data_IF_143853882110
#
_entry.id   IF_143853882110
#
_cell.length_a   1.000
_cell.length_b   1.000
_cell.length_c   1.000
_cell.angle_alpha   90.00
_cell.angle_beta   90.00
_cell.angle_gamma   90.00
#
_symmetry.space_group_name_H-M   'P 1'
#
loop_
_entity.id
_entity.type
_entity.pdbx_description
1 polymer ?
#
# COMPACT_ATOMS: atom_id res chain seq x y z
N UNK A 1 6.88 5.41 9.80
CA UNK A 1 5.67 5.25 9.35
C UNK A 1 5.54 3.90 8.63
N UNK A 2 4.41 3.09 8.83
CA UNK A 2 4.47 1.69 7.79
C UNK A 2 3.10 1.96 7.18
N UNK A 3 3.53 1.65 5.33
CA UNK A 3 2.78 2.04 4.89
C UNK A 3 1.87 0.21 4.08
N UNK A 4 0.69 0.31 3.94
CA UNK A 4 -0.44 -0.94 3.97
C UNK A 4 0.06 -0.93 2.51
N UNK A 5 0.49 -2.05 1.55
CA UNK A 5 0.64 -1.99 0.14
C UNK A 5 -1.09 -2.78 -0.11
N UNK A 6 -1.28 -2.46 -1.59
CA UNK A 6 -2.95 -2.91 -1.34
C UNK A 6 -3.11 -4.78 -1.56
N UNK A 7 -2.16 -5.63 -1.39
CA UNK A 7 -2.17 -7.00 -1.26
C UNK A 7 -2.33 -7.01 0.45
N UNK A 8 -1.51 -6.26 1.45
CA UNK A 8 -1.62 -6.47 2.92
C UNK A 8 -2.96 -6.13 3.36
N UNK A 9 -3.35 -4.30 2.86
CA UNK A 9 -4.74 -4.11 3.33
C UNK A 9 -5.89 -4.70 3.05
N UNK A 10 -5.99 -5.53 1.85
CA UNK A 10 -6.61 -6.70 1.44
C UNK A 10 -6.93 -7.85 2.49
N UNK A 11 -5.70 -8.13 2.75
CA UNK A 11 -5.90 -9.41 4.01
C UNK A 11 -6.08 -9.04 5.36
N UNK A 12 -6.09 -7.73 5.71
CA UNK A 12 -6.82 -7.14 6.97
C UNK A 12 -8.28 -6.83 6.65
N UNK A 13 -8.62 -6.61 5.53
CA UNK A 13 -10.01 -6.55 5.64
C UNK A 13 -11.17 -7.80 5.14
N UNK A 14 -10.44 -8.50 4.22
CA UNK A 14 -10.97 -10.04 3.85
C UNK A 14 -11.71 -10.95 5.14
N UNK A 15 -12.58 -11.57 5.35
CA UNK A 15 -13.14 -12.03 6.78
C UNK A 15 -12.54 -13.05 6.83
N UNK A 16 -11.59 -13.97 5.89
CA UNK A 16 -10.84 -15.21 5.57
C UNK A 16 -9.25 -14.80 5.66
N UNK A 17 -8.64 -13.51 5.79
CA UNK A 17 -7.64 -13.01 5.37
C UNK A 17 -6.67 -13.83 6.34
N UNK A 18 -4.97 -13.57 5.54
CA UNK A 18 -4.37 -14.37 6.39
C UNK A 18 -4.22 -13.79 7.47
N UNK A 19 -3.71 -15.14 8.26
CA UNK A 19 -3.62 -15.33 10.21
C UNK A 19 -2.31 -14.19 10.21
N UNK A 20 -0.98 -14.69 9.62
CA UNK A 20 0.05 -14.28 9.49
C UNK A 20 0.13 -12.65 9.64
N UNK A 21 -0.76 -12.25 8.42
CA UNK A 21 -0.22 -10.09 8.39
C UNK A 21 -1.08 -10.13 9.42
N UNK A 22 -2.14 -10.38 10.04
CA UNK A 22 -3.30 -10.02 10.80
C UNK A 22 -2.56 -10.34 12.15
N UNK A 23 -2.03 -11.06 12.80
CA UNK A 23 -1.12 -11.40 13.66
C UNK A 23 -0.09 -10.06 13.18
N UNK A 24 1.04 -9.70 12.46
CA UNK A 24 1.83 -9.09 12.33
C UNK A 24 1.20 -7.58 12.20
N UNK A 25 0.07 -7.14 11.84
CA UNK A 25 -0.36 -5.87 11.69
C UNK A 25 -0.78 -5.54 13.19
N UNK A 26 -1.50 -6.72 13.70
CA UNK A 26 -1.67 -6.53 15.26
C UNK A 26 -0.77 -6.03 16.17
N UNK A 27 0.67 -6.53 16.42
CA UNK A 27 1.46 -5.84 16.83
C UNK A 27 1.85 -4.86 16.63
N UNK A 28 2.03 -4.16 15.84
CA UNK A 28 1.95 -2.58 15.40
C UNK A 28 1.11 -1.75 15.63
N UNK A 29 1.95 -0.46 16.22
CA UNK A 29 0.49 0.86 17.12
C UNK A 29 -0.53 0.71 15.55
N UNK A 30 -1.74 1.01 15.49
CA UNK A 30 -2.58 1.57 14.82
C UNK A 30 -2.19 2.54 14.50
N UNK A 31 -1.80 3.87 14.87
CA UNK A 31 -1.06 5.19 14.58
C UNK A 31 -0.15 5.15 13.85
N UNK A 32 0.93 4.14 13.88
CA UNK A 32 1.74 3.85 13.06
C UNK A 32 1.82 3.11 11.59
N UNK A 33 0.12 2.54 11.10
CA UNK A 33 -0.25 2.14 9.84
C UNK A 33 -0.50 2.87 9.11
N UNK A 34 -0.30 3.14 7.59
CA UNK A 34 -0.54 4.47 6.57
C UNK A 34 -1.25 3.46 5.52
N UNK A 35 -1.86 4.11 4.12
CA UNK A 35 -1.44 3.72 3.25
C UNK A 35 -1.57 4.80 2.56
N UNK A 36 -2.00 4.96 0.74
CA UNK A 36 -1.40 5.87 -0.33
C UNK A 36 -2.74 5.97 -1.08
N UNK A 37 -3.34 7.08 -1.50
CA UNK A 37 -3.94 7.36 -2.37
C UNK A 37 -4.14 6.58 -3.58
N UNK A 38 -2.70 6.25 -4.09
CA UNK A 38 -2.71 5.71 -4.79
C UNK A 38 -3.54 3.76 -4.65
N UNK A 39 -3.10 3.17 -3.42
CA UNK A 39 -3.99 1.99 -2.89
C UNK A 39 -5.45 2.17 -2.95
N UNK A 40 -5.55 2.87 -2.65
CA UNK A 40 -6.81 4.03 -2.50
C UNK A 40 -7.50 3.77 -3.69
N UNK A 41 -7.36 4.15 -4.66
CA UNK A 41 -7.50 4.12 -5.96
C UNK A 41 -7.64 2.96 -6.70
N UNK A 42 -6.76 2.07 -6.58
CA UNK A 42 -7.28 0.65 -7.14
C UNK A 42 -7.88 0.01 -6.39
N UNK A 43 -8.26 -0.08 -4.81
CA UNK A 43 -9.22 -0.18 -4.15
C UNK A 43 -10.43 0.13 -5.23
N UNK A 44 -10.67 0.95 -5.17
CA UNK A 44 -11.99 1.86 -5.74
C UNK A 44 -12.09 1.68 -7.18
N UNK A 45 -11.21 1.40 -7.95
CA UNK A 45 -11.18 0.84 -9.59
C UNK A 45 -11.60 -0.48 -9.51
N UNK A 46 -10.98 -1.28 -8.28
CA UNK A 46 -11.59 -2.69 -8.38
C UNK A 46 -13.36 -2.93 -8.31
N UNK A 47 -13.44 -2.00 -7.45
CA UNK A 47 -14.85 -1.99 -6.67
C UNK A 47 -15.44 -1.25 -8.46
N UNK A 48 -15.50 -0.31 -9.30
CA UNK A 48 -15.69 0.70 -9.87
C UNK A 48 -16.47 -0.42 -11.28
N UNK A 49 -15.33 -1.09 -11.25
CA UNK A 49 -15.36 -2.68 -12.61
C UNK A 49 -16.31 -3.80 -12.22
N UNK A 50 -17.11 -3.42 -11.27
CA UNK A 50 -17.59 -4.76 -10.84
C UNK A 50 -19.44 -4.78 -11.94
N UNK A 51 -20.27 -5.64 -11.92
CA UNK A 51 -21.62 -5.58 -12.69
C UNK A 51 -22.44 -4.63 -11.42
N UNK A 52 -23.31 -4.22 -11.47
CA UNK A 52 -24.20 -3.31 -10.69
C UNK A 52 -24.92 -3.87 -9.62
N UNK A 53 -25.31 -3.74 -8.26
CA UNK A 53 -25.97 -4.84 -7.62
C UNK A 53 -25.36 -4.79 -6.39
N UNK A 54 -25.98 -5.54 -5.31
CA UNK A 54 -25.98 -5.28 -3.76
C UNK A 54 -24.19 -5.86 -3.70
N UNK A 55 -23.69 -6.83 -4.00
CA UNK A 55 -22.06 -6.79 -4.02
C UNK A 55 -21.16 -5.54 -4.04
N UNK A 56 -21.28 -4.98 -5.17
CA UNK A 56 -20.25 -3.40 -5.63
C UNK A 56 -20.51 -2.53 -4.65
N UNK A 57 -22.34 -2.27 -4.07
CA UNK A 57 -22.86 -1.05 -3.11
C UNK A 57 -21.77 -2.25 -2.07
N UNK A 58 -21.92 -2.98 -1.32
CA UNK A 58 -21.61 -3.28 0.08
C UNK A 58 -20.05 -3.36 0.18
N UNK A 59 -19.35 -3.73 -0.77
CA UNK A 59 -17.96 -3.22 -0.97
C UNK A 59 -16.77 -1.60 -1.17
N UNK A 60 -18.50 -0.98 -1.76
CA UNK A 60 -17.93 0.59 -2.13
C UNK A 60 -18.06 1.17 -0.52
N UNK A 61 -19.26 0.46 -0.05
CA UNK A 61 -19.38 1.22 1.24
C UNK A 61 -18.55 0.75 2.46
N UNK A 62 -18.04 -0.48 2.51
CA UNK A 62 -17.21 -0.82 3.08
C UNK A 62 -15.73 0.14 2.66
N UNK A 63 -15.21 0.17 1.88
CA UNK A 63 -13.81 0.61 1.70
C UNK A 63 -14.43 2.36 2.43
N UNK A 64 -15.19 3.21 1.30
CA UNK A 64 -15.58 4.26 2.26
C UNK A 64 -15.25 4.77 3.48
N UNK A 65 -16.28 3.50 4.31
CA UNK A 65 -15.74 4.05 5.72
C UNK A 65 -14.62 3.35 6.40
N UNK A 66 -13.60 2.60 5.37
CA UNK A 66 -12.31 1.99 6.59
C UNK A 66 -11.51 3.43 5.71
N UNK A 67 -11.69 3.79 4.64
CA UNK A 67 -10.88 5.49 4.20
C UNK A 67 -10.84 6.52 5.22
N UNK A 68 -12.68 6.40 5.32
CA UNK A 68 -13.16 7.74 6.39
C UNK A 68 -12.55 7.60 8.02
N UNK A 69 -12.85 6.16 7.96
CA UNK A 69 -12.31 6.21 9.57
C UNK A 69 -11.81 5.44 9.95
N UNK A 70 -11.04 4.11 9.53
CA UNK A 70 -9.87 3.31 9.89
C UNK A 70 -8.78 3.70 9.31
N UNK A 71 -9.06 4.81 8.16
CA UNK A 71 -7.38 5.24 8.15
C UNK A 71 -8.04 7.10 7.85
N UNK A 72 -8.72 7.63 8.58
CA UNK A 72 -8.41 8.99 8.92
C UNK A 72 -7.61 9.70 9.08
N UNK A 73 -6.70 10.81 7.87
CA UNK A 73 -5.34 11.32 7.93
C UNK A 73 -4.50 10.29 8.00
N UNK A 74 -4.56 8.93 7.42
CA UNK A 74 -3.34 8.00 7.37
C UNK A 74 -3.31 7.74 6.07
N UNK A 75 -4.33 8.28 5.19
CA UNK A 75 -3.74 7.77 3.57
C UNK A 75 -2.60 9.60 3.16
N UNK A 76 -1.45 9.26 2.73
CA UNK A 76 -0.57 9.55 2.15
C UNK A 76 -0.92 10.23 0.59
N UNK A 77 -0.92 11.21 0.07
CA UNK A 77 -0.92 11.66 -0.93
C UNK A 77 -0.04 11.56 -1.71
N UNK A 78 0.27 11.72 -2.82
CA UNK A 78 1.24 11.30 -4.30
C UNK A 78 0.81 12.94 -4.68
N UNK A 79 1.89 13.87 -3.55
CA UNK A 79 2.81 15.28 -3.32
C UNK A 79 3.52 15.75 -4.13
N UNK A 80 3.83 16.77 -3.89
CA UNK A 80 5.19 17.55 -5.09
C UNK A 80 6.18 16.97 -4.47
N UNK A 81 6.62 16.19 -3.22
CA UNK A 81 7.44 16.30 -2.55
C UNK A 81 7.97 14.09 -3.44
N UNK A 82 6.79 13.62 -3.12
CA UNK A 82 6.32 12.43 -4.04
C UNK A 82 7.21 12.42 -5.51
N UNK A 83 6.49 13.31 -6.16
CA UNK A 83 7.14 13.64 -7.56
C UNK A 83 8.22 13.75 -7.75
N UNK A 84 8.79 14.64 -6.87
CA UNK A 84 10.36 14.78 -7.16
C UNK A 84 11.05 13.12 -7.03
N UNK A 85 10.87 12.35 -5.90
CA UNK A 85 11.11 11.44 -5.42
C UNK A 85 11.06 9.97 -6.29
N UNK A 86 9.97 10.08 -7.41
CA UNK A 86 9.21 9.41 -8.29
C UNK A 86 10.30 9.23 -9.59
N UNK A 87 10.87 10.60 -9.50
CA UNK A 87 11.59 10.90 -11.06
C UNK A 87 12.65 10.42 -10.78
N UNK A 88 13.47 10.04 -9.53
CA UNK A 88 14.90 9.73 -9.60
C UNK A 88 14.35 7.88 -9.16
N UNK A 89 13.50 7.75 -8.55
CA UNK A 89 13.10 6.38 -8.52
C UNK A 89 13.05 5.62 -9.69
N UNK A 90 12.02 6.03 -10.61
CA UNK A 90 11.97 5.60 -11.66
C UNK A 90 13.10 5.27 -13.07
N UNK A 91 14.02 6.58 -13.09
CA UNK A 91 14.92 6.86 -13.70
C UNK A 91 16.05 5.80 -13.23
N UNK A 92 16.51 5.55 -11.97
CA UNK A 92 17.34 4.45 -11.83
C UNK A 92 17.67 3.28 -11.73
N UNK A 93 15.71 3.09 -11.85
CA UNK A 93 15.48 1.47 -12.04
C UNK A 93 15.24 1.21 -13.45
N UNK A 94 14.84 1.80 -14.09
CA UNK A 94 15.06 1.75 -15.65
C UNK A 94 16.61 1.79 -16.02
N UNK A 95 17.38 2.51 -15.85
CA UNK A 95 18.74 2.68 -16.11
C UNK A 95 19.66 0.83 -15.39
N UNK A 96 19.27 0.70 -14.63
CA UNK A 96 19.43 -0.56 -13.82
C UNK A 96 18.91 -1.80 -14.44
N UNK A 97 18.43 -1.61 -15.52
CA UNK A 97 17.47 -2.58 -16.24
C UNK A 97 16.59 -3.41 -15.07
N UNK A 98 15.92 -3.14 -14.44
CA UNK A 98 14.78 -3.73 -13.90
C UNK A 98 13.07 -2.44 -13.24
N UNK A 99 13.12 -2.15 -14.55
CA UNK A 99 12.02 -1.25 -14.82
C UNK A 99 10.96 -1.41 -13.46
N UNK A 100 10.32 -0.41 -12.83
CA UNK A 100 9.28 -0.56 -12.31
C UNK A 100 7.65 -0.44 -12.48
N UNK A 101 6.47 -0.88 -12.55
CA UNK A 101 5.04 -0.20 -12.37
C UNK A 101 5.53 1.31 -12.12
N UNK A 102 4.55 1.98 -13.27
CA UNK A 102 4.01 3.67 -12.30
C UNK A 102 3.17 3.59 -10.91
N UNK A 103 2.29 2.75 -10.78
CA UNK A 103 1.44 2.46 -9.74
C UNK A 103 2.54 2.36 -8.68
N UNK A 104 3.85 1.13 -8.47
CA UNK A 104 4.73 1.01 -7.49
C UNK A 104 5.44 1.80 -7.33
N UNK A 105 5.75 3.18 -8.51
CA UNK A 105 6.73 3.60 -8.41
C UNK A 105 6.03 4.94 -7.91
N UNK A 106 4.78 5.70 -7.65
CA UNK A 106 3.94 6.59 -6.80
C UNK A 106 4.04 5.66 -5.95
N UNK A 107 3.64 4.72 -5.28
CA UNK A 107 3.67 4.01 -3.71
C UNK A 107 5.16 4.57 -3.03
N UNK A 108 6.20 3.86 -4.12
CA UNK A 108 7.64 4.00 -3.68
C UNK A 108 8.19 4.93 -2.84
N UNK A 109 7.81 6.16 -4.27
CA UNK A 109 7.62 7.75 -4.18
C UNK A 109 7.48 8.19 -3.01
N UNK A 110 5.87 8.00 -2.52
CA UNK A 110 5.56 8.36 -1.58
C UNK A 110 5.84 7.86 -0.09
N UNK A 111 6.27 6.76 0.11
CA UNK A 111 7.20 5.82 1.46
C UNK A 111 8.85 6.69 1.29
N UNK A 112 9.44 6.70 0.11
CA UNK A 112 10.20 7.48 0.09
C UNK A 112 10.73 9.17 0.98
N UNK A 113 9.28 10.06 0.22
CA UNK A 113 9.12 11.30 0.92
C UNK A 113 8.87 11.52 2.16
N UNK A 114 7.91 10.15 3.01
CA UNK A 114 7.63 10.44 4.16
C UNK A 114 8.68 9.20 5.12
N UNK A 115 9.66 9.27 4.78
CA UNK A 115 10.73 7.93 5.69
C UNK A 115 9.89 7.12 5.99
N UNK A 116 8.75 6.63 5.51
CA UNK A 116 7.90 5.17 5.34
C UNK A 116 8.60 3.83 5.05
N UNK A 117 8.64 2.87 5.83
CA UNK A 117 8.29 1.66 4.79
C UNK A 117 7.55 1.31 4.49
N UNK A 118 7.79 0.36 3.22
CA UNK A 118 5.94 0.16 2.41
C UNK A 118 6.28 -1.66 3.34
N UNK A 119 5.12 -2.28 3.76
CA UNK A 119 4.59 -3.62 4.24
C UNK A 119 3.95 -4.08 2.99
N UNK A 120 4.75 -4.98 2.22
CA UNK A 120 3.95 -5.90 0.99
C UNK A 120 4.57 -7.19 0.69
N UNK A 121 4.09 -8.11 0.09
CA UNK A 121 3.96 -9.47 -0.57
C UNK A 121 5.37 -9.23 -1.53
N UNK A 122 5.32 -7.78 -2.39
CA UNK A 122 5.57 -8.07 -3.21
C UNK A 122 7.42 -7.41 -4.14
N UNK A 123 7.84 -8.06 -2.77
CA UNK A 123 9.14 -7.46 -2.35
C UNK A 123 9.94 -6.98 -3.78
N UNK A 124 10.03 -7.76 -4.38
CA UNK A 124 10.99 -7.26 -5.93
C UNK A 124 10.68 -6.29 -6.42
N UNK A 125 9.51 -5.80 -6.51
CA UNK A 125 8.91 -4.68 -7.13
C UNK A 125 9.32 -3.16 -6.43
N UNK A 126 9.72 -3.86 -5.38
CA UNK A 126 10.24 -2.53 -4.90
C UNK A 126 11.60 -2.16 -4.14
N UNK A 127 12.21 -3.40 -4.93
CA UNK A 127 13.56 -3.38 -5.16
C UNK A 127 14.45 -2.40 -5.05
N UNK A 128 15.76 -2.13 -4.33
CA UNK A 128 16.58 -0.58 -5.44
C UNK A 128 15.61 0.61 -5.23
N UNK A 129 14.56 0.29 -4.45
CA UNK A 129 13.81 2.14 -4.40
C UNK A 129 14.64 3.16 -3.43
N UNK A 130 15.44 2.97 -2.54
CA UNK A 130 16.11 3.23 -1.54
C UNK A 130 14.74 3.50 -0.32
N UNK A 131 13.80 2.61 -0.23
CA UNK A 131 12.21 2.30 0.61
C UNK A 131 12.88 1.24 1.59
N UNK A 132 12.55 1.02 3.07
CA UNK A 132 12.70 -0.28 4.11
C UNK A 132 11.27 -0.78 3.49
N UNK A 133 11.77 -2.29 3.44
CA UNK A 133 11.04 -3.06 2.73
C UNK A 133 10.10 -4.24 3.83
N UNK A 134 9.28 -4.35 4.05
CA UNK A 134 8.56 -5.07 5.07
C UNK A 134 7.79 -6.73 4.24
N UNK A 135 7.76 -7.92 4.52
CA UNK A 135 7.10 -8.78 4.15
C UNK A 135 6.22 -9.24 5.58
N UNK A 136 5.17 -8.84 5.41
CA UNK A 136 4.43 -9.36 6.61
C UNK A 136 4.11 -11.01 6.54
N UNK A 137 4.56 -12.30 5.55
CA UNK A 137 4.02 -13.23 5.38
C UNK A 137 5.48 -13.71 5.54
N UNK A 138 6.79 -13.19 6.09
CA UNK A 138 7.80 -14.21 6.44
C UNK A 138 8.11 -13.46 7.95
N UNK A 139 7.97 -14.85 8.41
CA UNK A 139 8.32 -14.51 10.07
C UNK A 139 9.45 -14.56 10.06
N UNK A 140 10.38 -12.76 10.64
CA UNK A 140 11.53 -12.82 11.07
C UNK A 140 11.15 -12.87 12.35
N UNK A 141 11.41 -14.20 13.24
CA UNK A 141 12.02 -14.55 14.95
C UNK A 141 13.07 -14.14 14.86
N UNK A 142 13.55 -13.49 15.42
CA UNK A 142 14.79 -13.20 16.20
C UNK A 142 15.53 -11.36 15.05
#
# INVERSE_FOLDING_TARGET
MIVLDTNVLSELIKPQGSTIVRNWASQQPVTSLFTTTITQAEILYGIAILPEGKRKYQLYQAATLMFAEDFAGRVLAFDESAAVAFANISAQRRLSGMPISQADAQIAAICYSHNAAIATRNVVDFANCGIFIINPWEEKFS
#
